data_IF_357788869470
#
_entry.id   IF_357788869470
#
_cell.length_a   1.000
_cell.length_b   1.000
_cell.length_c   1.000
_cell.angle_alpha   90.00
_cell.angle_beta   90.00
_cell.angle_gamma   90.00
#
_symmetry.space_group_name_H-M   'P 1'
#
loop_
_entity.id
_entity.type
_entity.pdbx_description
1 polymer ?
#
# COMPACT_ATOMS: atom_id res chain seq x y z
N UNK A 1 -7.75 -15.17 -19.99
CA UNK A 1 -6.64 -14.42 -19.98
C UNK A 1 -5.26 -14.82 -20.32
N UNK A 2 -4.26 -14.39 -20.88
CA UNK A 2 -2.91 -14.78 -21.29
C UNK A 2 -1.88 -14.29 -20.84
N UNK A 3 -1.12 -14.75 -19.41
CA UNK A 3 -0.14 -13.87 -19.21
C UNK A 3 1.10 -14.05 -20.09
N UNK A 4 2.14 -13.10 -20.96
CA UNK A 4 3.39 -13.21 -21.47
C UNK A 4 4.28 -12.43 -20.35
N UNK A 5 5.72 -13.14 -19.96
CA UNK A 5 6.61 -12.97 -20.02
C UNK A 5 7.90 -12.73 -20.38
N UNK A 6 8.86 -12.08 -20.04
CA UNK A 6 9.96 -11.99 -20.82
C UNK A 6 9.90 -11.27 -22.17
N UNK A 7 8.96 -10.20 -22.52
CA UNK A 7 9.29 -9.75 -23.42
C UNK A 7 10.22 -8.81 -23.47
N UNK A 8 11.76 -8.46 -23.86
CA UNK A 8 12.33 -7.79 -24.07
C UNK A 8 12.19 -6.25 -25.40
N UNK A 9 12.66 -5.14 -24.92
CA UNK A 9 12.87 -4.26 -25.65
C UNK A 9 13.89 -3.25 -25.28
N UNK A 10 14.58 -2.46 -26.49
CA UNK A 10 15.72 -2.12 -26.16
C UNK A 10 15.18 -0.62 -25.53
N UNK A 11 15.95 -0.33 -24.56
CA UNK A 11 15.10 1.19 -24.11
C UNK A 11 15.52 2.21 -25.16
N UNK A 12 16.40 2.68 -25.84
CA UNK A 12 16.36 3.24 -27.14
C UNK A 12 15.67 3.15 -28.19
N UNK A 13 14.91 2.06 -28.25
CA UNK A 13 13.31 1.60 -29.05
C UNK A 13 12.27 2.32 -28.62
N UNK A 14 12.24 1.74 -27.21
CA UNK A 14 11.44 2.11 -26.74
C UNK A 14 10.86 4.41 -26.35
N UNK A 15 12.02 4.47 -25.16
CA UNK A 15 11.90 5.77 -25.22
C UNK A 15 11.33 5.97 -24.13
N UNK A 16 10.38 7.35 -24.31
CA UNK A 16 9.88 7.76 -22.89
C UNK A 16 8.45 8.21 -23.60
N UNK A 17 7.81 7.06 -24.50
CA UNK A 17 6.69 7.50 -26.50
C UNK A 17 6.12 5.85 -25.38
N UNK A 18 4.81 6.09 -24.46
CA UNK A 18 4.03 5.56 -23.81
C UNK A 18 2.81 4.75 -25.22
N UNK A 19 2.75 5.45 -25.97
CA UNK A 19 1.75 5.00 -27.03
C UNK A 19 2.85 3.80 -28.40
N UNK A 20 4.19 4.12 -28.10
CA UNK A 20 5.32 3.57 -28.63
C UNK A 20 5.42 2.28 -27.78
N UNK A 21 5.32 2.41 -26.54
CA UNK A 21 5.98 0.92 -25.89
C UNK A 21 4.30 0.39 -26.23
N UNK A 22 3.35 0.74 -26.22
CA UNK A 22 2.29 0.13 -26.46
C UNK A 22 2.15 -0.63 -27.84
N UNK A 23 2.13 -0.30 -28.77
CA UNK A 23 2.39 -0.44 -29.85
C UNK A 23 3.30 -1.92 -30.49
N UNK A 24 4.56 -1.40 -29.57
CA UNK A 24 6.09 -2.45 -29.57
C UNK A 24 5.28 -3.87 -28.99
N UNK A 25 4.51 -3.59 -27.62
CA UNK A 25 4.47 -4.47 -26.85
C UNK A 25 2.95 -5.50 -27.48
N UNK A 26 2.28 -4.31 -28.42
CA UNK A 26 0.86 -5.36 -29.13
C UNK A 26 1.35 -6.44 -30.28
N UNK A 27 2.79 -5.42 -31.04
CA UNK A 27 3.16 -5.84 -32.09
C UNK A 27 3.91 -7.33 -31.46
N UNK A 28 4.88 -7.33 -30.46
CA UNK A 28 5.69 -8.51 -30.34
C UNK A 28 4.68 -9.84 -29.47
N UNK A 29 3.82 -9.01 -28.95
CA UNK A 29 2.88 -10.45 -28.13
C UNK A 29 1.80 -10.54 -29.19
N UNK A 30 1.48 -9.92 -30.23
CA UNK A 30 1.05 -11.16 -31.53
C UNK A 30 1.83 -11.91 -32.00
N UNK A 31 3.05 -11.42 -32.18
CA UNK A 31 4.51 -12.84 -32.87
C UNK A 31 4.41 -13.69 -31.99
N UNK A 32 4.80 -13.73 -30.41
CA UNK A 32 4.47 -14.95 -29.50
C UNK A 32 3.42 -15.93 -29.85
N UNK A 33 1.82 -14.70 -29.55
CA UNK A 33 0.53 -15.81 -29.91
C UNK A 33 0.45 -16.61 -31.08
N UNK A 34 1.69 -16.15 -32.33
CA UNK A 34 1.23 -16.47 -33.76
C UNK A 34 -0.02 -16.39 -34.10
N UNK A 35 -0.73 -15.02 -33.45
CA UNK A 35 -1.38 -14.86 -34.02
C UNK A 35 -1.71 -12.82 -34.98
N UNK A 36 -2.74 -12.36 -35.55
CA UNK A 36 -2.34 -11.00 -35.75
C UNK A 36 -2.73 -10.19 -34.69
N UNK A 37 -2.27 -9.03 -34.96
CA UNK A 37 -2.41 -7.24 -34.13
C UNK A 37 -3.88 -7.21 -33.77
N UNK A 38 -4.48 -7.04 -34.70
CA UNK A 38 -6.37 -7.41 -34.52
C UNK A 38 -6.80 -7.99 -33.97
N UNK A 39 -6.15 -9.57 -33.90
CA UNK A 39 -6.87 -10.13 -33.01
C UNK A 39 -6.79 -10.19 -30.99
N UNK A 40 -5.70 -8.88 -31.23
CA UNK A 40 -5.69 -8.86 -29.65
C UNK A 40 -6.88 -7.95 -29.35
N UNK A 41 -7.90 -8.14 -28.37
CA UNK A 41 -8.84 -7.64 -27.94
C UNK A 41 -8.36 -6.67 -27.10
N UNK A 42 -7.50 -6.85 -26.08
CA UNK A 42 -7.17 -6.17 -25.19
C UNK A 42 -5.21 -6.27 -24.57
N UNK A 43 -4.83 -5.25 -24.23
CA UNK A 43 -3.41 -5.45 -23.76
C UNK A 43 -3.29 -5.20 -22.67
N UNK A 44 -2.71 -5.52 -21.60
CA UNK A 44 -2.03 -4.91 -20.01
C UNK A 44 -1.31 -5.20 -19.99
N UNK A 45 -0.69 -3.77 -19.62
CA UNK A 45 0.94 -3.73 -19.06
C UNK A 45 0.62 -4.18 -17.45
N UNK A 46 1.46 -5.04 -17.21
CA UNK A 46 1.67 -6.10 -15.74
C UNK A 46 2.72 -5.57 -14.91
N UNK A 47 3.74 -5.68 -15.84
CA UNK A 47 4.77 -5.30 -15.03
C UNK A 47 5.97 -4.79 -16.31
N UNK A 48 6.77 -4.03 -15.82
CA UNK A 48 7.96 -3.26 -16.61
C UNK A 48 9.27 -3.36 -15.54
N UNK A 49 10.07 -4.22 -15.92
CA UNK A 49 11.56 -4.02 -15.39
C UNK A 49 12.82 -3.81 -16.22
N UNK A 50 14.19 -3.04 -15.27
CA UNK A 50 15.27 -3.04 -16.08
C UNK A 50 15.77 -4.46 -16.11
N UNK A 51 16.61 -4.92 -17.42
CA UNK A 51 17.86 -5.25 -17.58
C UNK A 51 19.16 -4.89 -18.29
N UNK A 52 19.50 -4.42 -17.13
CA UNK A 52 20.74 -3.47 -17.09
C UNK A 52 22.54 -4.70 -16.87
N UNK A 53 22.01 -5.78 -17.16
CA UNK A 53 23.36 -6.35 -17.13
C UNK A 53 24.17 -6.43 -18.56
N UNK A 54 23.96 -5.97 -18.76
CA UNK A 54 24.80 -5.79 -20.51
C UNK A 54 24.65 -4.04 -20.74
N UNK A 55 25.98 -3.21 -19.81
CA UNK A 55 25.29 -2.09 -20.19
C UNK A 55 25.20 -1.28 -21.66
N UNK A 56 25.84 -1.59 -22.27
CA UNK A 56 25.54 -1.25 -23.52
C UNK A 56 24.14 -1.76 -24.56
N UNK A 57 23.71 -2.49 -23.96
CA UNK A 57 22.17 -3.11 -24.19
C UNK A 57 21.45 -3.37 -22.99
N UNK A 58 21.20 -2.35 -22.62
CA UNK A 58 19.77 -1.90 -21.71
C UNK A 58 18.15 -2.29 -21.77
N UNK A 59 17.77 -3.38 -21.48
CA UNK A 59 16.75 -3.77 -22.06
C UNK A 59 15.45 -3.67 -21.19
N UNK A 60 14.45 -2.90 -21.57
CA UNK A 60 13.11 -3.54 -20.79
C UNK A 60 12.91 -4.56 -20.83
N UNK A 61 12.03 -5.59 -20.02
CA UNK A 61 11.63 -6.57 -19.67
C UNK A 61 10.45 -6.13 -19.25
N UNK A 62 9.26 -6.83 -19.94
CA UNK A 62 7.94 -6.52 -20.17
C UNK A 62 7.07 -8.20 -19.47
N UNK A 63 6.13 -7.46 -18.63
CA UNK A 63 4.92 -8.52 -18.46
C UNK A 63 4.16 -8.12 -19.05
N UNK A 64 3.06 -8.85 -19.97
CA UNK A 64 1.56 -8.29 -20.50
C UNK A 64 0.56 -9.17 -20.26
N UNK A 65 -0.56 -8.85 -19.95
CA UNK A 65 -1.84 -9.79 -19.95
C UNK A 65 -2.54 -9.03 -21.73
N UNK A 66 -2.83 -10.38 -22.03
CA UNK A 66 -3.35 -10.33 -23.33
C UNK A 66 -4.80 -10.70 -23.49
N UNK A 67 -5.56 -10.32 -23.89
CA UNK A 67 -7.23 -11.09 -24.35
C UNK A 67 -7.14 -11.23 -25.59
N UNK A 68 -7.46 -12.37 -26.11
CA UNK A 68 -7.93 -12.36 -27.73
C UNK A 68 -9.29 -12.69 -27.92
N UNK A 69 -9.61 -12.65 -29.35
CA UNK A 69 -10.61 -12.08 -29.49
C UNK A 69 -11.39 -13.92 -29.70
N UNK A 70 -12.17 -14.16 -29.29
CA UNK A 70 -12.95 -15.82 -28.87
C UNK A 70 -13.13 -16.55 -30.55
N UNK A 71 -13.18 -15.76 -31.56
CA UNK A 71 -12.53 -16.95 -32.91
C UNK A 71 -11.17 -17.39 -32.84
N UNK A 72 -10.10 -16.95 -32.23
CA UNK A 72 -8.72 -17.38 -32.38
C UNK A 72 -8.95 -18.39 -31.07
N UNK A 73 -9.14 -18.43 -29.53
CA UNK A 73 -9.06 -18.88 -28.62
C UNK A 73 -9.99 -19.94 -28.00
N UNK A 74 -11.33 -19.49 -28.64
CA UNK A 74 -12.23 -19.81 -28.65
C UNK A 74 -13.15 -19.71 -27.32
N UNK A 75 -14.36 -19.89 -27.03
CA UNK A 75 -15.29 -19.31 -26.21
C UNK A 75 -15.27 -19.70 -24.55
N UNK A 76 -13.92 -20.42 -24.19
CA UNK A 76 -13.92 -21.00 -23.07
C UNK A 76 -12.32 -20.90 -22.16
N UNK A 77 -12.66 -21.11 -21.05
CA UNK A 77 -10.85 -20.92 -20.51
C UNK A 77 -10.60 -22.57 -20.97
N UNK A 78 -10.77 -23.78 -21.23
CA UNK A 78 -10.59 -24.69 -21.56
C UNK A 78 -9.82 -24.71 -23.12
N UNK A 79 -10.31 -24.17 -24.20
CA UNK A 79 -10.07 -23.69 -25.35
C UNK A 79 -8.84 -22.74 -25.54
N UNK A 80 -9.05 -21.66 -24.56
CA UNK A 80 -7.64 -20.96 -24.15
C UNK A 80 -6.82 -21.64 -23.59
N UNK A 81 -6.78 -22.94 -22.96
CA UNK A 81 -5.79 -23.70 -22.35
C UNK A 81 -5.34 -24.18 -22.98
N UNK A 82 -5.71 -24.91 -24.21
CA UNK A 82 -5.01 -25.29 -25.03
C UNK A 82 -4.74 -24.67 -26.19
N UNK A 83 -5.21 -23.47 -26.32
CA UNK A 83 -4.73 -22.49 -27.59
C UNK A 83 -2.94 -22.19 -26.63
N UNK A 84 -3.13 -21.93 -25.71
CA UNK A 84 -1.48 -21.96 -24.89
C UNK A 84 -0.66 -22.53 -24.88
N UNK A 85 -0.77 -24.11 -24.48
CA UNK A 85 -0.28 -25.37 -24.72
C UNK A 85 -0.20 -25.29 -25.48
N UNK A 86 -0.40 -25.60 -26.98
CA UNK A 86 0.26 -25.41 -28.24
C UNK A 86 1.05 -24.65 -28.85
N UNK A 87 1.18 -23.25 -28.16
CA UNK A 87 2.40 -22.27 -28.19
C UNK A 87 3.65 -23.22 -27.82
N UNK A 88 4.19 -24.13 -27.02
CA UNK A 88 4.98 -24.26 -26.58
C UNK A 88 6.28 -24.03 -25.69
N UNK A 89 5.64 -22.67 -25.08
CA UNK A 89 6.11 -21.55 -24.52
C UNK A 89 6.31 -21.43 -23.14
N UNK A 90 7.10 -21.54 -22.53
CA UNK A 90 7.20 -21.74 -21.07
C UNK A 90 7.33 -19.51 -20.27
N UNK A 91 7.71 -19.01 -21.29
CA UNK A 91 7.10 -17.87 -20.91
C UNK A 91 5.36 -17.40 -20.96
N UNK A 92 4.54 -18.24 -21.34
CA UNK A 92 3.12 -17.78 -21.94
C UNK A 92 2.26 -19.29 -21.10
N UNK A 93 1.26 -18.36 -20.21
CA UNK A 93 0.69 -18.86 -19.37
C UNK A 93 -0.72 -18.63 -18.94
N UNK A 94 -1.88 -19.66 -18.87
CA UNK A 94 -3.18 -18.80 -18.76
C UNK A 94 -3.29 -18.62 -17.67
N UNK A 95 -3.62 -17.19 -17.22
CA UNK A 95 -4.20 -16.89 -15.69
C UNK A 95 -5.88 -17.21 -15.51
N UNK A 96 -6.06 -17.47 -14.90
CA UNK A 96 -7.56 -17.81 -13.54
C UNK A 96 -7.56 -17.04 -12.48
N UNK A 97 -6.09 -16.21 -12.27
CA UNK A 97 -6.56 -15.39 -11.02
C UNK A 97 -8.05 -14.38 -10.98
N UNK A 98 -9.16 -14.73 -10.30
CA UNK A 98 -10.12 -13.78 -9.65
C UNK A 98 -9.41 -12.33 -8.90
N UNK A 99 -9.62 -11.43 -8.90
CA UNK A 99 -9.19 -10.37 -7.81
C UNK A 99 -9.90 -10.23 -6.87
N UNK A 100 -8.78 -9.71 -6.00
CA UNK A 100 -9.21 -9.82 -4.26
C UNK A 100 -10.91 -9.09 -4.44
N UNK A 101 -11.75 -9.62 -3.65
CA UNK A 101 -13.21 -8.81 -3.34
C UNK A 101 -13.07 -8.64 -2.21
N UNK A 102 -13.34 -7.56 -1.42
CA UNK A 102 -13.80 -7.10 -0.20
C UNK A 102 -15.17 -7.16 -0.20
N UNK A 103 -15.91 -8.26 1.35
CA UNK A 103 -16.87 -8.43 1.89
C UNK A 103 -17.49 -7.22 2.01
N UNK A 104 -18.43 -6.23 1.31
CA UNK A 104 -18.47 -5.13 1.12
C UNK A 104 -20.44 -5.63 1.06
N UNK A 105 -20.55 -4.91 2.29
CA UNK A 105 -22.13 -4.90 2.14
C UNK A 105 -23.29 -4.59 1.05
N UNK A 106 -24.15 -6.03 0.69
CA UNK A 106 -24.55 -5.41 -0.64
C UNK A 106 -25.59 -4.15 0.30
N UNK A 107 -25.95 -2.60 -0.26
CA UNK A 107 -26.58 -1.30 -0.40
C UNK A 107 -28.33 -2.42 -0.17
N UNK A 108 -28.77 -2.66 1.21
CA UNK A 108 -30.02 -2.73 2.16
C UNK A 108 -30.12 -1.50 1.84
N UNK A 109 -31.26 -0.77 0.33
CA UNK A 109 -31.38 0.52 0.55
C UNK A 109 -32.57 0.59 2.24
N UNK A 110 -32.02 2.13 2.23
CA UNK A 110 -32.63 2.91 2.60
C UNK A 110 -32.77 2.38 4.52
N UNK A 111 -31.92 2.96 5.48
CA UNK A 111 -31.80 3.96 6.59
C UNK A 111 -30.92 4.65 7.28
N UNK A 112 -31.20 5.73 6.20
CA UNK A 112 -30.41 7.06 6.62
C UNK A 112 -31.32 8.59 6.18
N UNK A 113 -31.93 8.72 6.21
CA UNK A 113 -32.81 9.92 6.04
C UNK A 113 -32.64 10.68 7.30
N UNK A 114 -31.66 11.35 7.44
CA UNK A 114 -31.50 12.57 8.55
C UNK A 114 -30.88 13.98 8.00
N UNK A 115 -31.48 14.74 7.43
CA UNK A 115 -31.68 15.99 7.39
C UNK A 115 -31.08 16.74 8.58
N UNK A 116 -29.90 17.36 8.41
CA UNK A 116 -29.19 17.63 9.90
C UNK A 116 -29.22 19.31 9.14
N UNK A 117 -30.46 20.33 9.82
CA UNK A 117 -30.17 21.72 9.62
C UNK A 117 -29.07 21.88 10.90
N UNK A 118 -28.77 22.62 11.05
CA UNK A 118 -27.78 22.89 12.30
C UNK A 118 -28.49 24.12 13.22
N UNK A 119 -27.10 23.80 14.63
CA UNK A 119 -27.16 24.85 15.67
C UNK A 119 -27.30 23.83 16.76
N UNK A 120 -26.36 23.51 17.66
CA UNK A 120 -26.56 22.60 18.86
C UNK A 120 -25.56 22.32 19.39
N UNK A 121 -25.28 22.93 20.70
CA UNK A 121 -24.35 23.01 21.66
C UNK A 121 -23.99 21.03 22.30
N UNK A 122 -23.25 20.75 22.56
CA UNK A 122 -23.37 19.20 22.55
C UNK A 122 -23.41 18.62 24.27
N UNK A 123 -24.27 18.42 24.30
CA UNK A 123 -24.47 17.29 25.39
C UNK A 123 -25.83 16.43 25.02
N UNK A 124 -25.67 15.33 24.74
CA UNK A 124 -26.71 14.05 24.74
C UNK A 124 -26.33 13.24 24.14
N UNK A 125 -26.95 12.25 25.81
CA UNK A 125 -26.73 10.88 26.08
C UNK A 125 -28.09 10.87 25.74
N UNK A 126 -28.47 9.91 24.68
CA UNK A 126 -29.22 9.27 24.23
C UNK A 126 -29.05 8.30 23.01
N UNK A 127 -28.71 6.75 23.65
CA UNK A 127 -28.89 5.16 23.45
C UNK A 127 -30.25 4.77 23.60
N UNK A 128 -30.56 4.85 22.39
CA UNK A 128 -32.18 3.78 22.19
C UNK A 128 -31.79 2.59 22.23
N UNK A 129 -32.39 1.55 23.33
CA UNK A 129 -31.93 0.22 23.55
C UNK A 129 -33.08 -0.15 22.34
N UNK A 130 -32.77 -0.87 21.23
CA UNK A 130 -33.30 -1.58 20.76
C UNK A 130 -32.51 -2.93 20.33
N UNK A 131 -33.03 -4.32 21.08
CA UNK A 131 -32.83 -5.20 21.09
C UNK A 131 -31.71 -6.26 20.05
N UNK A 132 -31.25 -5.62 19.22
CA UNK A 132 -29.96 -6.34 18.76
C UNK A 132 -29.32 -5.44 18.76
N UNK A 133 -28.29 -6.15 19.72
CA UNK A 133 -26.91 -5.80 19.98
C UNK A 133 -26.48 -4.68 19.01
N UNK A 134 -26.11 -3.37 19.52
CA UNK A 134 -25.72 -2.06 18.96
C UNK A 134 -24.17 -2.42 18.89
N UNK A 135 -23.46 -2.85 17.83
CA UNK A 135 -22.38 -3.17 17.22
C UNK A 135 -21.65 -1.86 17.66
N UNK A 136 -20.71 -2.24 18.42
CA UNK A 136 -19.70 -0.80 19.22
C UNK A 136 -18.39 -0.79 17.80
N UNK A 137 -18.46 0.35 17.93
CA UNK A 137 -17.20 0.87 17.01
C UNK A 137 -15.99 0.26 17.13
N UNK A 138 -15.37 -0.14 16.27
CA UNK A 138 -14.31 -1.17 15.61
C UNK A 138 -12.66 -0.23 16.21
N UNK A 139 -12.06 -0.30 17.17
CA UNK A 139 -10.95 0.66 17.67
C UNK A 139 -9.67 -0.13 16.80
N UNK A 140 -9.15 1.32 16.33
CA UNK A 140 -7.62 0.50 15.66
C UNK A 140 -6.49 1.37 16.10
N UNK A 141 -5.69 1.11 16.91
CA UNK A 141 -4.83 1.76 17.45
C UNK A 141 -3.34 2.01 16.40
N UNK A 142 -3.18 3.20 16.17
CA UNK A 142 -2.11 3.22 15.52
C UNK A 142 -2.48 3.68 13.82
N UNK A 143 -2.33 5.10 13.19
CA UNK A 143 -2.21 5.58 11.67
C UNK A 143 -1.44 4.90 10.72
N UNK A 144 -0.32 4.27 11.30
CA UNK A 144 0.36 3.67 10.06
C UNK A 144 -0.25 3.14 9.13
N UNK A 145 1.01 2.30 8.34
CA UNK A 145 0.28 1.75 6.64
C UNK A 145 -0.67 0.73 7.58
N UNK A 146 -0.40 -0.36 8.74
CA UNK A 146 -0.99 -1.62 9.06
C UNK A 146 -2.37 -0.71 9.41
N UNK A 147 -2.29 0.00 10.07
CA UNK A 147 -3.94 1.00 10.51
C UNK A 147 -4.70 1.53 10.23
N UNK A 148 -3.71 1.83 8.96
CA UNK A 148 -4.29 3.09 7.58
C UNK A 148 -5.21 2.39 7.25
N UNK A 149 -4.88 0.81 6.34
CA UNK A 149 -5.66 -0.08 5.69
C UNK A 149 -6.31 -0.47 6.44
N UNK A 150 -6.64 -1.08 7.30
CA UNK A 150 -7.25 -1.81 8.40
C UNK A 150 -8.37 -0.73 8.66
N UNK A 151 -8.12 0.35 8.91
CA UNK A 151 -9.40 1.27 8.50
C UNK A 151 -10.19 1.29 7.68
N UNK A 152 -9.27 1.96 6.34
CA UNK A 152 -9.77 1.82 4.99
C UNK A 152 -10.69 0.60 4.58
N UNK A 153 -10.22 -0.43 5.02
CA UNK A 153 -11.27 -1.86 4.60
C UNK A 153 -12.67 -1.64 5.62
N UNK A 154 -12.23 -1.50 6.76
CA UNK A 154 -13.46 -1.21 7.51
C UNK A 154 -14.37 -0.47 7.04
N UNK A 155 -13.87 0.38 6.85
CA UNK A 155 -15.05 1.73 6.01
C UNK A 155 -15.57 0.91 4.84
N UNK A 156 -14.81 0.75 3.81
CA UNK A 156 -15.26 -0.15 2.67
C UNK A 156 -16.40 -1.21 3.48
N UNK A 157 -15.71 -1.43 4.20
CA UNK A 157 -17.19 -2.44 4.49
C UNK A 157 -18.64 -1.89 5.56
N UNK A 158 -18.39 -0.57 5.52
CA UNK A 158 -19.71 -0.41 6.04
C UNK A 158 -19.51 0.24 7.76
N UNK A 159 -18.27 0.12 7.87
CA UNK A 159 -17.73 0.10 9.44
C UNK A 159 -17.28 0.99 9.88
N UNK A 160 -17.71 1.63 10.80
CA UNK A 160 -17.17 3.24 11.25
C UNK A 160 -16.22 2.85 12.38
N UNK A 161 -14.70 3.07 11.98
CA UNK A 161 -13.75 2.43 12.66
C UNK A 161 -13.53 4.24 13.67
N UNK A 162 -12.94 3.57 14.82
CA UNK A 162 -12.22 5.38 15.69
C UNK A 162 -10.93 4.28 15.68
N UNK A 163 -9.74 5.89 14.58
CA UNK A 163 -8.54 5.51 14.91
C UNK A 163 -7.82 5.81 16.11
N UNK A 164 -7.33 5.89 16.93
CA UNK A 164 -6.13 6.49 17.77
C UNK A 164 -4.93 6.51 17.21
N UNK A 165 -4.39 7.64 17.58
CA UNK A 165 -2.97 8.00 16.89
C UNK A 165 -2.55 8.75 17.88
N UNK A 166 -1.25 8.32 18.35
CA UNK A 166 -0.14 8.97 19.41
C UNK A 166 0.16 10.74 18.89
N UNK A 167 0.33 10.60 17.78
CA UNK A 167 1.33 11.75 17.23
C UNK A 167 0.22 12.33 16.50
N UNK A 168 0.37 13.62 15.68
CA UNK A 168 -0.50 14.11 14.89
C UNK A 168 -0.89 13.94 13.71
N UNK A 169 -1.65 14.70 13.22
CA UNK A 169 -1.49 14.49 11.55
C UNK A 169 -0.79 14.77 10.90
N UNK A 170 -0.78 14.51 9.49
CA UNK A 170 0.51 14.12 8.75
C UNK A 170 1.04 15.34 8.06
N UNK A 171 -0.04 16.79 8.37
CA UNK A 171 0.82 18.46 8.31
C UNK A 171 1.36 18.53 9.43
N UNK A 172 0.97 18.76 10.70
CA UNK A 172 1.23 18.91 11.49
C UNK A 172 2.73 17.88 11.67
N UNK A 173 2.75 16.77 12.03
CA UNK A 173 3.67 16.01 11.53
C UNK A 173 4.92 16.23 10.52
N UNK A 174 4.80 16.39 9.97
CA UNK A 174 5.85 16.83 8.95
C UNK A 174 6.26 18.45 9.86
N UNK A 175 6.00 19.27 9.91
CA UNK A 175 6.76 20.71 10.59
C UNK A 175 7.22 19.91 12.25
N UNK A 176 6.86 19.05 12.78
CA UNK A 176 7.69 18.47 13.85
C UNK A 176 8.69 17.71 13.46
N UNK A 177 8.29 17.06 12.45
CA UNK A 177 10.03 16.45 12.34
C UNK A 177 10.68 17.20 11.47
N UNK A 178 10.51 17.93 10.53
CA UNK A 178 11.71 19.17 10.21
C UNK A 178 12.24 19.85 11.44
N UNK A 179 11.40 20.72 12.39
CA UNK A 179 12.31 21.04 13.81
C UNK A 179 13.13 20.10 14.42
N UNK A 180 12.80 18.73 14.48
CA UNK A 180 13.80 17.61 14.73
C UNK A 180 14.73 17.65 13.86
N UNK A 181 15.06 18.07 12.69
CA UNK A 181 16.39 17.93 11.86
C UNK A 181 16.80 19.12 11.67
N UNK A 182 16.18 20.04 12.17
CA UNK A 182 17.03 21.76 12.12
C UNK A 182 17.92 21.51 13.61
N UNK A 183 16.87 21.05 14.88
CA UNK A 183 17.23 21.31 15.82
C UNK A 183 18.11 20.26 16.92
N UNK A 184 17.56 19.26 16.57
CA UNK A 184 17.81 17.89 17.11
C UNK A 184 16.71 17.51 18.14
N UNK A 185 16.03 18.38 18.61
CA UNK A 185 15.05 18.36 19.58
C UNK A 185 13.82 17.01 19.44
N UNK A 186 13.71 15.91 19.84
CA UNK A 186 13.03 15.08 19.21
C UNK A 186 11.65 15.04 20.21
N UNK A 187 10.27 15.30 19.51
CA UNK A 187 9.47 14.75 20.79
C UNK A 187 8.51 13.31 20.63
N UNK A 188 8.59 13.07 21.57
CA UNK A 188 8.78 11.92 21.91
C UNK A 188 7.37 11.07 21.37
N UNK A 189 6.43 11.43 21.13
CA UNK A 189 5.04 11.50 21.02
C UNK A 189 4.58 11.72 19.22
N UNK A 190 5.19 12.67 18.64
CA UNK A 190 4.92 13.16 17.62
C UNK A 190 6.88 13.07 16.64
N UNK A 191 6.94 12.02 15.54
CA UNK A 191 8.22 12.46 15.48
C UNK A 191 7.83 10.96 14.15
N UNK A 192 9.75 10.78 13.52
CA UNK A 192 10.03 10.10 12.41
C UNK A 192 9.14 8.58 12.52
N UNK A 193 8.93 8.17 13.89
CA UNK A 193 8.32 6.95 14.38
C UNK A 193 6.47 6.61 14.49
N UNK A 194 6.04 8.02 14.76
CA UNK A 194 5.02 8.30 15.41
C UNK A 194 4.46 9.26 14.45
N UNK A 195 3.09 9.12 14.62
CA UNK A 195 2.26 10.03 14.10
C UNK A 195 1.25 9.58 12.57
N UNK A 196 0.40 10.27 12.33
CA UNK A 196 -0.22 9.57 10.71
C UNK A 196 0.41 9.09 9.45
N UNK A 197 0.56 7.89 9.32
CA UNK A 197 0.94 7.31 7.97
C UNK A 197 2.51 6.71 8.49
N UNK A 198 2.95 6.65 10.10
CA UNK A 198 3.57 5.89 10.41
C UNK A 198 4.94 6.39 9.97
N UNK A 199 6.28 5.28 10.54
CA UNK A 199 7.70 5.20 9.91
C UNK A 199 8.15 5.87 8.59
N UNK A 200 7.15 5.12 7.56
CA UNK A 200 7.33 5.11 6.45
C UNK A 200 6.44 6.68 5.77
N UNK A 201 5.90 7.57 6.16
CA UNK A 201 5.51 8.24 5.60
C UNK A 201 7.32 9.46 5.23
N UNK A 202 8.16 9.15 6.10
CA UNK A 202 9.02 10.11 6.37
C UNK A 202 10.39 9.14 5.75
N UNK A 203 9.96 7.79 4.73
CA UNK A 203 10.71 6.99 4.48
C UNK A 203 11.70 7.53 3.02
N UNK A 204 12.48 6.69 2.02
CA UNK A 204 12.80 7.25 0.99
C UNK A 204 11.23 6.82 -0.34
N UNK A 205 10.61 6.33 0.25
CA UNK A 205 9.00 5.79 -0.27
C UNK A 205 9.35 4.82 -1.15
N UNK A 206 10.17 3.70 -1.02
CA UNK A 206 10.09 2.93 -1.89
C UNK A 206 9.65 1.58 -1.15
N UNK A 207 8.50 1.37 -1.83
CA UNK A 207 7.33 0.10 -1.83
C UNK A 207 8.14 -1.31 -2.02
N UNK A 208 8.87 -1.97 -1.30
CA UNK A 208 9.66 -3.15 -1.58
C UNK A 208 8.73 -4.43 -0.77
N UNK A 209 8.64 -5.51 -1.51
CA UNK A 209 8.46 -6.64 -0.27
C UNK A 209 9.02 -7.58 -1.06
N UNK A 210 9.33 -8.57 -0.22
CA UNK A 210 9.68 -10.03 -0.43
C UNK A 210 8.76 -11.39 -0.01
N UNK A 211 7.25 -10.50 0.21
CA UNK A 211 6.12 -11.24 -0.22
C UNK A 211 5.68 -12.02 -1.70
N UNK A 212 5.81 -13.23 -1.57
CA UNK A 212 4.60 -13.74 -3.20
C UNK A 212 3.32 -13.34 -2.83
N UNK A 213 2.86 -12.39 -3.44
CA UNK A 213 1.46 -11.73 -3.70
C UNK A 213 0.41 -13.26 -4.13
N UNK A 214 0.66 -14.03 -3.73
CA UNK A 214 -1.12 -15.23 -3.67
C UNK A 214 -2.24 -14.70 -4.18
N UNK A 215 -2.61 -13.68 -2.89
CA UNK A 215 -4.17 -13.14 -2.85
C UNK A 215 -4.28 -11.98 -3.55
N UNK A 216 -3.30 -11.15 -4.39
CA UNK A 216 -3.40 -10.03 -4.60
C UNK A 216 -3.75 -8.80 -3.84
N UNK A 217 -3.21 -9.14 -2.73
CA UNK A 217 -2.83 -8.22 -1.76
C UNK A 217 -2.20 -6.99 -2.22
N UNK A 218 -0.87 -7.19 -2.67
CA UNK A 218 0.03 -5.93 -2.85
C UNK A 218 -0.54 -5.22 -3.96
N UNK A 219 -1.21 -5.92 -5.35
CA UNK A 219 -2.09 -4.81 -5.99
C UNK A 219 -3.21 -4.15 -5.51
N UNK A 220 -4.29 -4.61 -4.49
CA UNK A 220 -4.71 -4.07 -3.85
C UNK A 220 -4.45 -2.78 -3.29
N UNK A 221 -3.01 -2.80 -2.31
CA UNK A 221 -2.27 -1.58 -1.79
C UNK A 221 -1.78 -0.65 -2.77
N UNK A 222 -1.41 -1.04 -3.85
CA UNK A 222 -0.62 -0.63 -4.90
C UNK A 222 -2.36 0.37 -5.48
N UNK A 223 -3.54 -0.39 -6.11
CA UNK A 223 -4.29 0.35 -6.28
C UNK A 223 -5.33 1.86 -5.63
N UNK A 224 -4.98 1.17 -4.19
CA UNK A 224 -5.55 2.18 -2.96
C UNK A 224 -4.92 3.15 -3.21
N UNK A 225 -3.50 3.63 -3.18
CA UNK A 225 -2.36 4.27 -3.00
C UNK A 225 -2.98 5.12 -4.61
N UNK A 226 -2.88 4.57 -6.01
CA UNK A 226 -3.60 5.43 -6.70
C UNK A 226 -5.02 5.99 -7.01
N UNK A 227 -5.33 5.19 -6.15
CA UNK A 227 -6.96 5.91 -5.69
C UNK A 227 -6.63 7.05 -5.34
N UNK A 228 -5.93 7.11 -4.38
CA UNK A 228 -5.71 8.81 -3.57
C UNK A 228 -4.49 9.24 -3.63
N UNK A 229 -4.16 9.38 -5.16
CA UNK A 229 -2.99 10.24 -5.63
C UNK A 229 -1.76 10.01 -5.79
N UNK A 230 -1.34 8.68 -5.81
CA UNK A 230 0.30 7.87 -6.60
C UNK A 230 0.02 8.06 -7.71
N UNK A 231 1.17 7.58 -8.32
CA UNK A 231 0.99 7.57 -9.89
C UNK A 231 0.81 6.39 -10.44
N UNK A 232 0.00 6.22 -11.57
CA UNK A 232 -0.32 4.72 -12.09
C UNK A 232 1.03 3.61 -12.06
N UNK A 233 1.96 4.77 -12.76
CA UNK A 233 3.28 3.67 -12.90
C UNK A 233 3.57 2.42 -11.58
N UNK A 234 3.51 2.98 -10.43
CA UNK A 234 3.46 2.11 -9.19
C UNK A 234 3.03 0.63 -9.46
N UNK A 235 1.56 0.22 -10.20
CA UNK A 235 1.11 -0.71 -10.38
C UNK A 235 2.05 -1.40 -11.33
N UNK A 236 3.34 -0.84 -12.56
CA UNK A 236 3.75 -1.70 -13.22
C UNK A 236 4.93 -1.67 -13.13
N UNK A 237 5.92 -0.89 -12.48
CA UNK A 237 7.16 -1.27 -12.03
C UNK A 237 7.55 -2.26 -11.19
N UNK A 238 8.68 -2.90 -11.10
CA UNK A 238 9.27 -4.02 -10.16
C UNK A 238 9.64 -3.75 -8.78
N UNK A 239 10.24 -2.21 -9.04
CA UNK A 239 10.13 -1.50 -7.63
C UNK A 239 9.71 -0.02 -7.72
N UNK A 240 8.16 0.21 -7.45
CA UNK A 240 7.73 1.10 -7.19
C UNK A 240 8.17 1.82 -6.11
N UNK A 241 7.57 3.36 -6.49
CA UNK A 241 8.33 4.25 -5.65
C UNK A 241 7.34 5.28 -5.59
N UNK A 242 7.18 5.92 -4.06
CA UNK A 242 6.37 6.77 -4.21
C UNK A 242 6.89 7.81 -3.06
N UNK A 243 7.26 9.01 -3.94
CA UNK A 243 7.98 10.45 -2.85
C UNK A 243 7.29 10.78 -2.10
N UNK A 244 7.79 10.93 -1.05
CA UNK A 244 7.53 11.16 0.35
C UNK A 244 6.52 12.41 0.56
N UNK A 245 6.05 13.46 -0.17
CA UNK A 245 5.75 14.49 -1.10
C UNK A 245 4.01 13.83 -1.33
N UNK A 246 4.07 13.22 -2.72
CA UNK A 246 3.07 12.41 -2.96
C UNK A 246 2.46 11.33 -2.06
N UNK A 247 3.29 10.77 -1.29
CA UNK A 247 2.25 10.24 -0.07
C UNK A 247 1.94 10.58 1.24
N UNK A 248 2.67 11.74 1.45
CA UNK A 248 1.49 12.41 2.72
C UNK A 248 0.36 13.19 2.03
N UNK A 249 0.12 12.86 0.84
CA UNK A 249 -1.29 13.67 0.31
C UNK A 249 -1.88 12.28 0.00
N UNK A 250 -0.98 11.02 -0.18
CA UNK A 250 -2.47 9.50 -0.50
C UNK A 250 -2.82 9.26 0.89
N UNK A 251 -1.81 9.57 1.98
CA UNK A 251 -2.52 9.30 3.36
C UNK A 251 -3.43 10.33 3.53
N UNK A 252 -3.21 11.47 3.55
CA UNK A 252 -4.05 12.67 3.89
C UNK A 252 -5.32 12.16 3.05
N UNK A 253 -5.50 11.87 1.88
CA UNK A 253 -6.73 12.15 1.16
C UNK A 253 -7.27 10.35 1.65
N UNK A 254 -6.41 9.51 2.16
CA UNK A 254 -6.95 8.29 2.72
C UNK A 254 -7.71 8.64 4.08
N UNK A 255 -7.32 9.09 5.25
CA UNK A 255 -7.73 9.46 6.18
C UNK A 255 -9.23 10.38 5.87
N UNK A 256 -9.80 11.37 4.74
CA UNK A 256 -10.30 12.26 4.79
C UNK A 256 -11.65 11.46 4.11
N UNK A 257 -11.33 10.37 3.12
CA UNK A 257 -11.99 8.91 3.19
C UNK A 257 -12.76 8.31 3.93
N UNK A 258 -11.94 7.63 4.94
CA UNK A 258 -12.40 7.32 6.28
C UNK A 258 -13.55 8.17 6.97
N UNK A 259 -13.22 9.31 7.42
CA UNK A 259 -13.95 10.37 7.83
C UNK A 259 -15.35 10.43 7.10
N UNK A 260 -14.99 10.84 5.84
CA UNK A 260 -16.64 10.48 4.88
C UNK A 260 -17.40 9.32 5.12
N UNK A 261 -16.65 8.00 5.01
CA UNK A 261 -17.83 7.07 5.53
C UNK A 261 -17.47 6.73 6.85
N UNK A 262 -17.65 7.89 7.88
CA UNK A 262 -18.15 7.97 9.25
C UNK A 262 -17.25 7.62 10.03
N UNK A 263 -15.99 7.25 9.66
CA UNK A 263 -15.05 6.76 10.68
C UNK A 263 -14.31 8.06 11.47
N UNK A 264 -13.74 7.64 12.85
CA UNK A 264 -13.39 9.23 13.52
C UNK A 264 -11.66 8.87 13.76
N UNK A 265 -11.25 9.75 13.81
CA UNK A 265 -9.64 10.15 13.82
C UNK A 265 -9.72 10.94 15.33
N UNK A 266 -8.89 9.93 16.64
CA UNK A 266 -8.17 10.96 17.47
C UNK A 266 -6.49 10.90 17.96
N UNK A 267 -6.42 12.10 17.10
CA UNK A 267 -4.63 12.71 17.61
C UNK A 267 -4.50 12.87 18.88
N UNK A 268 -3.28 12.86 18.87
CA UNK A 268 -2.30 12.59 20.55
C UNK A 268 -2.91 12.00 21.15
N UNK A 269 -3.44 11.00 21.02
CA UNK A 269 -4.25 10.04 21.41
C UNK A 269 -3.17 8.35 21.86
N UNK A 270 -2.22 8.77 22.79
CA UNK A 270 -1.77 7.59 23.40
C UNK A 270 -2.18 6.34 23.84
N UNK A 271 -2.39 5.41 23.24
CA UNK A 271 -2.85 4.03 23.82
C UNK A 271 -2.27 3.11 24.86
N UNK A 272 -3.00 3.57 25.98
CA UNK A 272 -2.34 2.91 27.47
C UNK A 272 -2.66 1.76 27.94
N UNK A 273 -4.25 1.20 27.76
CA UNK A 273 -4.14 0.15 28.30
C UNK A 273 -5.70 -0.26 27.55
N UNK A 274 -5.61 -1.96 27.99
CA UNK A 274 -7.62 -2.74 27.27
C UNK A 274 -8.07 -3.53 28.22
N UNK A 275 -9.10 -3.39 28.57
CA UNK A 275 -9.96 -4.40 29.50
C UNK A 275 -10.70 -5.38 28.40
N UNK A 276 -10.45 -6.65 29.30
CA UNK A 276 -11.11 -7.73 28.80
C UNK A 276 -12.14 -8.26 29.97
N UNK A 277 -13.37 -8.91 29.54
CA UNK A 277 -14.11 -9.57 30.27
C UNK A 277 -13.92 -10.86 29.64
N UNK A 278 -14.73 -12.04 30.39
CA UNK A 278 -15.08 -13.14 29.96
C UNK A 278 -14.27 -13.55 28.55
N UNK A 279 -13.10 -13.45 28.14
CA UNK A 279 -12.24 -13.24 27.56
C UNK A 279 -12.65 -12.42 25.96
N UNK A 280 -13.27 -11.62 25.87
CA UNK A 280 -13.89 -10.62 25.57
C UNK A 280 -13.27 -9.18 25.36
N UNK A 281 -13.01 -8.47 24.32
CA UNK A 281 -12.89 -7.01 24.67
C UNK A 281 -13.69 -6.10 25.47
N UNK A 282 -13.46 -4.91 26.30
CA UNK A 282 -14.91 -4.67 26.49
C UNK A 282 -14.78 -3.35 26.66
N UNK A 283 -13.07 -2.48 26.95
CA UNK A 283 -12.84 -1.20 26.47
C UNK A 283 -11.48 -1.00 26.10
N UNK A 284 -10.82 0.16 26.06
CA UNK A 284 -9.54 0.51 25.49
C UNK A 284 -9.39 2.33 26.43
N UNK A 285 -7.91 2.44 27.23
CA UNK A 285 -7.76 3.49 27.68
C UNK A 285 -6.70 3.98 26.76
N UNK A 286 -6.75 5.87 26.88
CA UNK A 286 -6.09 6.46 25.80
C UNK A 286 -5.61 7.97 27.14
N UNK A 287 -4.02 8.57 26.46
CA UNK A 287 -4.24 9.20 27.36
C UNK A 287 -3.60 10.49 26.07
N UNK A 288 -4.57 11.57 26.04
CA UNK A 288 -4.06 13.16 25.11
C UNK A 288 -2.54 13.76 25.74
N UNK A 289 -1.97 13.61 24.68
CA UNK A 289 -0.77 13.74 25.07
C UNK A 289 -0.18 15.06 25.42
N UNK A 290 -1.03 16.23 24.79
CA UNK A 290 -1.40 17.65 25.35
C UNK A 290 -1.76 17.76 26.56
N UNK A 291 -3.10 17.13 26.61
CA UNK A 291 -3.92 17.93 28.46
C UNK A 291 -3.49 16.81 29.31
N UNK A 292 -2.39 15.29 28.88
CA UNK A 292 -2.55 14.43 30.07
C UNK A 292 -3.68 13.64 30.80
N UNK A 293 -4.82 14.00 29.82
CA UNK A 293 -6.25 13.51 30.28
C UNK A 293 -6.43 12.03 29.55
N UNK A 294 -6.55 11.33 30.74
CA UNK A 294 -6.90 9.90 30.30
C UNK A 294 -8.53 9.44 29.93
N UNK A 295 -8.84 9.30 28.92
CA UNK A 295 -10.29 8.91 28.43
C UNK A 295 -10.38 7.36 27.93
N UNK A 296 -11.70 6.86 28.09
CA UNK A 296 -11.86 5.59 27.93
C UNK A 296 -13.43 5.25 27.09
N UNK A 297 -12.77 4.34 25.93
CA UNK A 297 -13.65 3.95 24.56
C UNK A 297 -13.85 2.10 25.10
N UNK A 298 -15.43 2.51 25.43
CA UNK A 298 -16.00 0.91 25.01
C UNK A 298 -15.79 0.60 23.26
N UNK A 299 -15.61 -1.17 23.63
CA UNK A 299 -15.27 -1.75 22.13
C UNK A 299 -15.36 -3.14 22.60
N UNK A 300 -15.85 -3.99 21.15
CA UNK A 300 -15.69 -5.06 20.89
C UNK A 300 -15.12 -5.79 19.89
N UNK A 301 -14.32 -4.99 19.28
CA UNK A 301 -13.28 -5.21 18.46
C UNK A 301 -11.96 -4.08 18.61
N UNK A 302 -10.86 -4.62 18.97
CA UNK A 302 -9.82 -3.85 18.50
C UNK A 302 -8.34 -4.63 17.42
N UNK A 303 -7.79 -3.71 16.74
CA UNK A 303 -6.91 -3.73 15.90
C UNK A 303 -5.71 -2.88 16.61
N UNK A 304 -4.96 -3.32 17.05
CA UNK A 304 -3.02 -3.35 17.21
C UNK A 304 -2.75 -2.66 15.89
N UNK A 305 -1.88 -1.88 15.98
CA UNK A 305 -1.40 -1.40 14.62
C UNK A 305 -0.24 -0.25 15.22
N UNK A 306 0.39 -0.43 16.20
CA UNK A 306 1.52 0.44 16.98
C UNK A 306 2.75 0.54 16.45
N UNK A 307 3.19 -0.27 15.45
CA UNK A 307 4.05 -0.26 14.74
C UNK A 307 5.42 -0.73 15.67
N UNK A 308 6.87 -1.30 15.35
CA UNK A 308 7.50 -1.67 16.22
C UNK A 308 8.73 -1.03 17.37
N UNK A 309 7.82 0.40 17.18
CA UNK A 309 8.77 1.75 18.37
C UNK A 309 7.85 1.60 19.34
N UNK A 310 6.29 1.21 19.99
CA UNK A 310 5.54 1.19 20.69
C UNK A 310 6.17 0.59 21.96
N UNK A 311 6.97 0.94 22.33
CA UNK A 311 7.60 -0.36 23.84
C UNK A 311 6.65 -0.20 25.11
N UNK A 312 5.85 0.86 25.32
CA UNK A 312 5.17 1.32 26.51
C UNK A 312 4.01 0.06 26.09
N UNK A 313 3.32 0.09 25.13
CA UNK A 313 2.50 -0.60 24.46
C UNK A 313 2.69 -2.54 24.51
N UNK A 314 4.10 -2.62 24.23
CA UNK A 314 4.28 -4.03 24.37
C UNK A 314 4.81 -4.30 26.00
N UNK A 315 5.17 -3.90 26.63
CA UNK A 315 5.17 -3.71 28.21
C UNK A 315 3.59 -3.97 28.44
N UNK A 316 3.43 -2.79 28.63
CA UNK A 316 1.38 -2.88 28.76
C UNK A 316 0.70 -4.49 28.19
N UNK A 317 0.96 -4.95 27.11
CA UNK A 317 0.51 -6.15 26.85
C UNK A 317 1.17 -7.10 27.84
N UNK A 318 2.79 -7.17 27.59
CA UNK A 318 3.68 -8.28 28.46
C UNK A 318 3.04 -8.60 30.11
N UNK A 319 2.58 -6.95 30.36
CA UNK A 319 2.24 -7.21 31.92
C UNK A 319 0.70 -7.58 32.30
N UNK A 320 0.49 -7.73 31.11
CA UNK A 320 -1.49 -8.34 30.97
C UNK A 320 -1.08 -9.96 30.55
N UNK A 321 0.09 -10.63 30.59
CA UNK A 321 0.46 -12.05 30.12
C UNK A 321 -0.19 -12.51 29.05
N UNK A 322 0.31 -11.26 27.96
CA UNK A 322 -0.31 -11.86 26.31
C UNK A 322 1.18 -12.45 25.94
N UNK A 323 0.73 -13.91 25.07
CA UNK A 323 1.86 -14.60 25.12
C UNK A 323 3.02 -13.71 24.25
N UNK A 324 4.13 -13.31 23.43
CA UNK A 324 4.59 -12.49 23.01
C UNK A 324 6.02 -13.33 22.75
N UNK A 325 6.32 -13.66 21.45
CA UNK A 325 7.49 -13.79 20.84
C UNK A 325 8.87 -12.78 20.72
N UNK A 326 10.16 -13.33 20.66
CA UNK A 326 11.01 -12.13 20.40
C UNK A 326 11.14 -12.78 19.01
N UNK A 327 11.44 -12.04 18.41
CA UNK A 327 11.59 -12.26 16.60
C UNK A 327 12.89 -11.59 16.15
N UNK A 328 13.66 -12.19 15.04
CA UNK A 328 14.62 -11.67 14.50
C UNK A 328 14.22 -10.42 13.78
N UNK A 329 15.08 -9.08 13.58
CA UNK A 329 15.10 -8.21 13.06
C UNK A 329 16.28 -8.04 11.87
N UNK A 330 15.94 -7.12 10.67
CA UNK A 330 16.73 -6.51 9.63
C UNK A 330 17.66 -5.28 10.36
N UNK A 331 19.33 -4.67 10.82
CA UNK A 331 19.36 -4.04 11.10
C UNK A 331 20.74 -3.45 9.97
N UNK A 332 20.82 -2.20 9.82
CA UNK A 332 21.51 -1.48 9.21
C UNK A 332 22.00 -0.31 9.02
N UNK A 333 22.56 0.25 8.02
CA UNK A 333 23.32 1.58 8.42
C UNK A 333 22.39 1.83 6.69
N UNK A 334 22.52 3.29 6.90
CA UNK A 334 22.01 4.09 5.74
C UNK A 334 23.08 4.66 4.95
N UNK A 335 23.53 4.26 3.97
CA UNK A 335 24.55 5.21 2.96
C UNK A 335 24.38 6.23 1.92
N UNK A 336 25.03 7.50 2.57
CA UNK A 336 24.68 8.67 1.43
C UNK A 336 25.85 8.59 0.59
N UNK A 337 26.03 8.65 -1.41
CA UNK A 337 26.57 9.04 -2.00
C UNK A 337 25.86 9.48 -3.08
N UNK A 338 26.77 10.30 -4.34
CA UNK A 338 26.34 11.04 -5.33
C UNK A 338 25.45 10.00 -6.59
N UNK A 339 24.52 10.38 -6.64
CA UNK A 339 23.90 8.99 -7.81
C UNK A 339 24.19 9.09 -8.78
N UNK A 340 24.64 9.74 -9.46
CA UNK A 340 25.56 9.23 -10.72
C UNK A 340 26.50 8.44 -10.78
N UNK A 341 27.32 8.62 -9.11
CA UNK A 341 28.13 7.00 -8.99
C UNK A 341 27.65 5.78 -9.32
N UNK A 342 26.42 5.60 -9.19
CA UNK A 342 25.29 4.39 -8.85
C UNK A 342 25.26 4.07 -10.76
N UNK A 343 24.61 5.52 -11.10
CA UNK A 343 24.10 5.78 -12.59
C UNK A 343 25.03 4.81 -13.81
N UNK A 344 26.25 5.66 -13.21
CA UNK A 344 27.58 4.73 -13.93
C UNK A 344 27.73 3.68 -13.39
N UNK A 345 27.74 2.99 -12.68
CA UNK A 345 27.76 1.92 -11.82
C UNK A 345 26.88 0.65 -12.78
N UNK A 346 25.64 0.92 -12.66
CA UNK A 346 24.76 0.44 -13.23
C UNK A 346 24.21 0.42 -14.78
N UNK A 347 24.58 2.02 -15.24
CA UNK A 347 23.92 1.89 -16.55
C UNK A 347 25.07 2.39 -17.50
N UNK A 348 26.56 2.18 -17.23
CA UNK A 348 27.52 2.50 -18.15
C UNK A 348 27.49 3.88 -17.83
N UNK A 349 28.87 4.20 -18.36
CA UNK A 349 29.15 5.84 -18.69
C UNK A 349 28.58 6.45 -20.78
N UNK A 350 28.58 5.66 -21.00
CA UNK A 350 28.51 5.47 -22.57
C UNK A 350 26.77 6.05 -22.66
N UNK A 351 26.31 7.24 -23.24
CA UNK A 351 24.92 7.60 -23.37
C UNK A 351 24.20 8.02 -22.07
N UNK A 352 24.81 7.75 -20.86
CA UNK A 352 24.66 7.81 -19.46
C UNK A 352 23.03 9.29 -19.16
N UNK A 353 23.60 9.90 -19.66
CA UNK A 353 22.32 11.21 -19.89
C UNK A 353 21.09 10.98 -20.35
N UNK A 354 21.04 10.39 -21.44
CA UNK A 354 19.96 9.36 -22.69
C UNK A 354 19.36 8.28 -21.95
N UNK A 355 20.11 7.61 -21.07
CA UNK A 355 19.80 6.61 -19.96
C UNK A 355 19.39 7.09 -18.98
N UNK A 356 19.58 7.64 -18.31
CA UNK A 356 18.92 8.61 -17.51
C UNK A 356 17.29 9.32 -17.56
N UNK A 357 17.45 10.44 -18.91
CA UNK A 357 16.07 10.55 -19.61
C UNK A 357 15.23 9.53 -19.74
N UNK A 358 15.57 8.40 -19.75
CA UNK A 358 14.68 6.68 -19.93
C UNK A 358 14.26 6.68 -18.57
N UNK A 359 15.49 5.92 -17.89
CA UNK A 359 15.36 4.93 -17.02
C UNK A 359 14.89 5.58 -15.39
N UNK A 360 15.23 6.83 -15.42
CA UNK A 360 15.87 7.91 -14.20
C UNK A 360 16.72 7.12 -13.65
N UNK A 361 16.39 7.53 -12.45
CA UNK A 361 17.76 7.58 -11.14
C UNK A 361 18.04 5.73 -10.81
N UNK A 362 19.53 5.20 -11.11
CA UNK A 362 19.12 3.83 -10.87
C UNK A 362 19.33 3.29 -9.45
N UNK A 363 18.89 2.47 -9.37
CA UNK A 363 18.64 2.01 -7.98
C UNK A 363 19.08 0.62 -7.62
N UNK A 364 19.64 0.48 -6.19
CA UNK A 364 20.18 -1.22 -6.35
C UNK A 364 19.78 -1.44 -4.89
N UNK A 365 20.45 -3.04 -4.28
CA UNK A 365 19.69 -3.44 -2.86
C UNK A 365 20.92 -3.85 -2.56
N UNK A 366 21.41 -3.77 -1.54
CA UNK A 366 22.67 -4.22 -0.42
C UNK A 366 21.79 -5.35 0.55
N UNK A 367 22.02 -6.58 0.74
CA UNK A 367 21.11 -6.97 2.09
C UNK A 367 22.52 -8.59 2.25
N UNK A 368 22.95 -8.80 3.40
CA UNK A 368 23.53 -9.98 3.51
C UNK A 368 23.00 -10.30 4.88
N UNK A 369 22.71 -11.48 5.02
CA UNK A 369 22.39 -12.28 6.09
C UNK A 369 23.59 -12.23 7.06
N UNK A 370 23.76 -11.97 8.27
CA UNK A 370 24.27 -11.84 9.36
C UNK A 370 24.75 -13.51 9.61
N UNK A 371 26.61 -13.79 9.64
CA UNK A 371 26.98 -14.76 10.16
C UNK A 371 26.23 -15.06 11.49
N UNK A 372 25.80 -16.17 12.16
CA UNK A 372 25.44 -16.50 13.21
C UNK A 372 27.08 -16.77 14.49
#
# INVERSE_FOLDING_TARGET
MIRINQIKISIFEVGTDAEKETRLLKKLSAGLLSCRQDDIRKLKLVRRSIDAREKDNIEFVYTVDVRLHDSVVGPSAETELRFVEKLKNANIRQMNKAPLTLPIPKETGNAFGGTTDGTGDGTGDGIGDDGAGIKKAPIVVGSGPCGLFAAYVLAECGRTPIILERGEDVDKRTAKTEIFFESGKLDPDCNIQFGEGGAGTFSDGKLNTSIKDRGGYIEFVLKTFVRFGADPEILIDQKPHVGTDVLTTVVKNMREYIISKGGRYVFNARFDDLTARDGHISSVSYTDTHTGNTQTLECSELILATGHSARDTFLMLKNKDFDMEAKPFAVGVRIQHPQELIDKALYGADRLSEKQAILGPAAYKLTRKALN
#
